data_IF_181455848761
#
_entry.id   IF_181455848761
#
_cell.length_a   1.000
_cell.length_b   1.000
_cell.length_c   1.000
_cell.angle_alpha   90.00
_cell.angle_beta   90.00
_cell.angle_gamma   90.00
#
_symmetry.space_group_name_H-M   'P 1'
#
loop_
_entity.id
_entity.type
_entity.pdbx_description
1 polymer ?
#
# COMPACT_ATOMS: atom_id res chain seq x y z
N UNK A 1 0.35 11.48 3.55
CA UNK A 1 0.77 9.83 2.60
C UNK A 1 -0.34 9.39 2.35
N UNK A 2 -1.53 9.25 3.12
CA UNK A 2 -2.62 8.99 3.11
C UNK A 2 -3.43 9.13 1.64
N UNK A 3 -3.35 10.66 1.09
CA UNK A 3 -3.75 11.19 -0.36
C UNK A 3 -3.21 10.62 -1.53
N UNK A 4 -1.58 10.15 -1.29
CA UNK A 4 -1.02 10.14 -2.10
C UNK A 4 -0.99 8.33 -2.15
N UNK A 5 -1.85 7.61 -1.39
CA UNK A 5 -2.36 6.24 -1.02
C UNK A 5 -4.00 5.93 -1.95
N UNK A 6 -4.33 6.90 -1.72
CA UNK A 6 -5.85 7.18 -2.25
C UNK A 6 -5.89 7.07 -3.83
N UNK A 7 -5.17 8.44 -4.26
CA UNK A 7 -4.72 9.00 -5.37
C UNK A 7 -3.96 7.69 -6.59
N UNK A 8 -2.78 6.90 -5.42
CA UNK A 8 -2.37 5.85 -5.92
C UNK A 8 -3.06 4.57 -6.61
N UNK A 9 -3.74 4.33 -5.49
CA UNK A 9 -5.10 3.13 -5.70
C UNK A 9 -5.93 3.33 -6.70
N UNK A 10 -6.95 4.83 -7.20
CA UNK A 10 -7.51 4.46 -8.02
C UNK A 10 -7.03 4.93 -9.24
N UNK A 11 -5.77 4.94 -9.45
CA UNK A 11 -4.95 5.10 -11.22
C UNK A 11 -4.60 3.54 -11.04
N UNK A 12 -4.57 2.73 -10.32
CA UNK A 12 -3.70 1.31 -9.85
C UNK A 12 -4.99 -0.20 -10.46
N UNK A 13 -5.94 0.72 -9.18
CA UNK A 13 -7.15 -0.77 -9.19
C UNK A 13 -7.79 -0.07 -9.93
N UNK A 14 -9.46 -1.25 -10.00
CA UNK A 14 -10.88 -0.80 -10.35
C UNK A 14 -11.01 -1.15 -9.50
N UNK A 15 -10.88 -1.37 -8.37
CA UNK A 15 -12.32 -1.79 -7.20
C UNK A 15 -11.49 -0.55 -6.22
N UNK A 16 -12.54 -0.17 -5.69
CA UNK A 16 -11.86 0.64 -4.58
C UNK A 16 -12.05 0.08 -3.38
N UNK A 17 -11.58 0.29 -2.09
CA UNK A 17 -11.23 0.15 -1.27
C UNK A 17 -12.00 1.26 -0.33
N UNK A 18 -13.12 0.09 0.86
CA UNK A 18 -13.96 1.22 1.86
C UNK A 18 -13.06 2.02 2.75
N UNK A 19 -12.13 1.66 3.43
CA UNK A 19 -11.81 2.36 4.20
C UNK A 19 -10.24 1.77 4.55
N UNK A 20 -9.00 2.71 5.40
CA UNK A 20 -7.94 2.04 5.93
C UNK A 20 -8.12 1.95 7.28
N UNK A 21 -8.28 0.57 7.57
CA UNK A 21 -8.15 -0.03 9.07
C UNK A 21 -6.90 0.36 9.81
N UNK A 22 -6.01 0.53 9.35
CA UNK A 22 -4.88 0.43 10.22
C UNK A 22 -3.67 1.30 9.88
N UNK A 23 -2.95 1.94 9.94
CA UNK A 23 -1.91 2.79 9.67
C UNK A 23 -0.52 2.42 10.38
N UNK A 24 0.13 2.16 9.44
CA UNK A 24 1.70 1.60 10.39
C UNK A 24 1.45 -0.03 10.80
N UNK A 25 1.78 -1.00 9.92
CA UNK A 25 1.08 -2.53 10.43
C UNK A 25 2.16 -2.45 11.43
N UNK A 26 3.53 -2.42 11.37
CA UNK A 26 4.71 -2.81 12.43
C UNK A 26 5.00 -2.21 13.52
N UNK A 27 4.46 -0.88 13.23
CA UNK A 27 4.54 0.41 14.73
C UNK A 27 5.97 1.08 14.58
N UNK A 28 6.59 0.59 13.49
CA UNK A 28 7.99 1.00 13.63
C UNK A 28 8.29 2.05 12.90
N UNK A 29 7.15 2.79 11.96
CA UNK A 29 6.82 4.18 11.28
C UNK A 29 7.12 3.54 10.04
N UNK A 30 7.95 4.18 9.20
CA UNK A 30 8.10 4.43 7.83
C UNK A 30 9.32 3.10 7.35
N UNK A 31 9.09 2.45 6.76
CA UNK A 31 10.46 1.36 6.14
C UNK A 31 11.16 2.78 4.82
N UNK A 32 12.50 2.97 5.06
CA UNK A 32 13.62 3.59 4.10
C UNK A 32 14.48 2.90 3.42
N UNK A 33 14.64 1.93 2.85
CA UNK A 33 15.22 1.21 1.71
C UNK A 33 16.16 1.97 0.32
N UNK A 34 17.19 1.68 0.45
CA UNK A 34 18.37 2.13 -0.13
C UNK A 34 18.81 1.59 -1.60
N UNK A 35 18.39 1.63 -2.66
CA UNK A 35 18.46 0.91 -4.12
C UNK A 35 19.82 1.06 -4.29
N UNK A 36 20.43 2.41 -4.17
CA UNK A 36 21.38 2.75 -4.81
C UNK A 36 22.07 3.96 -3.39
N UNK A 37 23.28 4.70 -3.88
CA UNK A 37 23.33 6.03 -3.34
C UNK A 37 22.70 7.10 -3.25
N UNK A 38 22.02 7.34 -4.80
CA UNK A 38 21.55 8.39 -5.43
C UNK A 38 19.46 7.85 -5.29
N UNK A 39 18.98 6.76 -5.02
CA UNK A 39 17.91 6.07 -4.77
C UNK A 39 17.60 5.77 -3.71
N UNK A 40 16.18 6.05 -3.38
CA UNK A 40 15.66 5.99 -1.48
C UNK A 40 14.54 6.05 -2.33
N UNK A 41 14.05 4.86 -1.71
CA UNK A 41 12.33 4.84 -1.62
C UNK A 41 11.79 4.45 -0.26
N UNK A 42 10.76 4.49 0.19
CA UNK A 42 10.20 4.73 1.77
C UNK A 42 8.98 4.34 1.36
N UNK A 43 8.59 3.08 2.44
CA UNK A 43 7.50 2.49 2.17
C UNK A 43 6.45 2.45 3.78
N UNK A 44 5.32 2.66 3.34
CA UNK A 44 4.28 2.99 4.23
C UNK A 44 3.51 1.53 3.76
N UNK A 45 2.98 1.43 5.41
CA UNK A 45 1.63 -0.09 5.39
C UNK A 45 0.67 0.50 5.59
N UNK A 46 -0.53 -0.21 5.26
CA UNK A 46 -1.60 0.03 4.92
C UNK A 46 -2.31 -1.54 5.59
N UNK A 47 -3.10 -1.06 6.56
CA UNK A 47 -4.37 -2.20 6.23
C UNK A 47 -5.88 -1.62 5.57
N UNK A 48 -6.28 -2.09 4.71
CA UNK A 48 -7.58 -1.78 4.10
C UNK A 48 -8.63 -2.73 3.84
N UNK A 49 -9.68 -2.31 3.98
CA UNK A 49 -11.03 -2.97 3.79
C UNK A 49 -11.42 -3.42 2.46
N UNK A 50 -11.22 -3.77 1.68
CA UNK A 50 -11.58 -4.27 0.65
C UNK A 50 -13.68 -5.26 0.16
N UNK A 51 -14.39 -4.24 -0.18
CA UNK A 51 -15.55 -5.21 0.24
C UNK A 51 -15.70 -5.95 -0.95
N UNK A 52 -16.32 -7.72 -0.31
CA UNK A 52 -17.34 -8.15 -1.26
C UNK A 52 -18.30 -7.44 -2.26
N UNK A 53 -18.16 -7.59 -3.94
CA UNK A 53 -19.07 -7.36 -4.89
C UNK A 53 -20.05 -8.43 -5.05
N UNK A 54 -21.39 -8.10 -5.26
CA UNK A 54 -22.59 -9.21 -5.69
C UNK A 54 -22.37 -9.65 -7.18
N UNK A 55 -22.32 -10.45 -8.02
CA UNK A 55 -21.83 -10.95 -9.09
C UNK A 55 -23.21 -11.16 -9.87
N UNK A 56 -24.39 -10.53 -9.30
CA UNK A 56 -25.94 -10.50 -9.99
C UNK A 56 -26.32 -9.58 -10.53
N UNK A 57 -25.79 -8.21 -10.13
CA UNK A 57 -26.35 -6.74 -10.69
C UNK A 57 -25.05 -6.55 -12.11
N UNK A 58 -26.16 -5.68 -12.65
CA UNK A 58 -25.55 -4.66 -13.69
C UNK A 58 -24.77 -3.76 -13.54
N UNK A 59 -24.86 -3.48 -11.57
CA UNK A 59 -24.23 -2.30 -11.38
C UNK A 59 -23.33 -2.76 -10.21
N UNK A 60 -21.74 -3.12 -9.60
CA UNK A 60 -21.34 -4.01 -8.49
C UNK A 60 -21.80 -3.12 -7.34
N UNK A 61 -22.68 -3.56 -6.47
CA UNK A 61 -23.09 -3.25 -5.38
C UNK A 61 -22.53 -3.86 -4.18
N UNK A 62 -21.75 -3.27 -3.20
CA UNK A 62 -21.10 -3.75 -2.25
C UNK A 62 -21.89 -4.66 -1.12
N UNK A 63 -21.23 -5.95 -0.84
CA UNK A 63 -22.42 -6.61 0.12
C UNK A 63 -21.89 -6.10 1.57
N UNK A 64 -22.57 -5.31 2.50
CA UNK A 64 -22.29 -5.14 3.68
C UNK A 64 -21.89 -5.87 4.84
N UNK A 65 -20.98 -5.38 5.90
CA UNK A 65 -19.77 -6.34 6.19
C UNK A 65 -19.12 -7.97 5.48
N UNK A 66 -18.95 -7.94 4.84
CA UNK A 66 -18.28 -8.82 3.80
C UNK A 66 -17.47 -8.57 2.38
N UNK A 67 -16.37 -8.58 2.97
CA UNK A 67 -15.19 -8.56 2.30
C UNK A 67 -14.03 -8.84 2.73
N UNK A 68 -12.85 -8.44 3.27
CA UNK A 68 -11.36 -9.01 3.07
C UNK A 68 -10.75 -7.48 3.41
N UNK A 69 -9.75 -8.25 4.90
CA UNK A 69 -8.57 -6.79 5.23
C UNK A 69 -7.61 -7.66 4.20
N UNK A 70 -6.42 -6.59 3.81
CA UNK A 70 -5.80 -6.21 3.22
C UNK A 70 -4.60 -5.83 3.43
N UNK A 71 -3.35 -6.64 3.45
CA UNK A 71 -2.07 -5.45 3.55
C UNK A 71 -1.28 -4.79 2.39
N UNK A 72 -1.47 -3.57 2.32
CA UNK A 72 -1.07 -2.83 1.63
C UNK A 72 0.24 -2.30 1.44
N UNK A 73 1.41 -1.96 0.79
CA UNK A 73 3.21 -1.61 0.73
C UNK A 73 2.42 0.01 0.28
N UNK A 74 2.54 1.18 0.12
CA UNK A 74 2.64 2.06 -0.70
C UNK A 74 4.19 2.49 -0.51
N UNK A 75 4.63 2.22 -1.53
CA UNK A 75 6.14 3.21 -2.33
C UNK A 75 6.58 4.15 -2.98
N UNK A 76 7.42 4.96 -2.21
CA UNK A 76 7.95 6.01 -2.85
C UNK A 76 8.79 6.24 -3.04
N UNK A 77 8.93 6.80 -4.22
CA UNK A 77 10.59 7.02 -5.03
C UNK A 77 10.79 8.27 -5.36
N UNK A 78 11.34 9.62 -4.56
CA UNK A 78 11.20 10.67 -5.37
C UNK A 78 11.74 10.80 -6.69
N UNK A 79 13.22 9.96 -7.13
CA UNK A 79 14.24 9.95 -7.72
C UNK A 79 13.33 9.33 -9.08
N UNK A 80 12.06 8.90 -8.89
CA UNK A 80 11.56 7.81 -10.22
C UNK A 80 10.93 8.95 -11.27
N UNK A 81 11.41 9.02 -12.71
CA UNK A 81 11.26 10.49 -13.04
C UNK A 81 9.43 10.65 -13.60
N UNK A 82 9.05 9.37 -13.59
CA UNK A 82 7.31 9.16 -14.13
C UNK A 82 6.63 9.06 -12.73
N UNK A 83 6.78 7.85 -12.26
CA UNK A 83 5.84 7.37 -11.56
C UNK A 83 7.04 6.90 -10.00
N UNK A 84 5.92 7.75 -9.38
CA UNK A 84 6.32 8.15 -8.43
C UNK A 84 6.07 7.50 -6.82
N UNK A 85 4.67 6.79 -6.54
CA UNK A 85 4.06 6.11 -6.23
C UNK A 85 3.25 4.55 -6.71
N UNK A 86 4.20 3.78 -6.29
CA UNK A 86 3.22 2.39 -6.44
C UNK A 86 2.89 1.69 -5.12
N UNK A 87 1.51 0.46 -5.66
CA UNK A 87 1.12 -0.22 -4.14
C UNK A 87 1.07 -1.64 -5.05
N UNK A 88 1.80 -2.27 -3.60
CA UNK A 88 1.66 -3.75 -3.77
C UNK A 88 1.08 -4.48 -2.95
N UNK A 89 0.08 -5.69 -3.25
CA UNK A 89 -0.96 -6.52 -2.25
C UNK A 89 0.78 -7.80 -2.01
N UNK A 90 1.31 -7.50 -0.66
CA UNK A 90 2.47 -8.39 -0.23
C UNK A 90 2.06 -9.03 1.25
N UNK A 91 2.51 -9.89 1.74
CA UNK A 91 2.97 -10.23 3.35
C UNK A 91 4.13 -9.23 3.45
N UNK A 92 4.21 -8.76 5.25
CA UNK A 92 5.64 -7.85 5.41
C UNK A 92 6.51 -8.81 5.64
N UNK A 93 7.30 -9.28 4.79
CA UNK A 93 8.50 -10.08 5.29
C UNK A 93 9.41 -8.60 5.28
N UNK A 94 10.16 -8.39 6.38
CA UNK A 94 11.86 -7.95 6.89
C UNK A 94 12.65 -8.66 6.76
N UNK A 95 12.67 -10.05 6.57
CA UNK A 95 14.02 -10.62 5.45
C UNK A 95 14.53 -10.35 4.47
N UNK A 96 13.05 -10.08 3.23
CA UNK A 96 13.33 -10.25 1.84
C UNK A 96 13.40 -8.89 1.85
N UNK A 97 13.62 -7.83 2.65
CA UNK A 97 14.49 -6.86 2.24
C UNK A 97 15.69 -6.30 3.33
N UNK A 98 16.21 -7.08 4.09
CA UNK A 98 17.48 -7.08 4.85
C UNK A 98 18.56 -6.98 4.08
N UNK A 99 18.60 -7.29 3.22
CA UNK A 99 19.77 -7.54 1.93
C UNK A 99 20.08 -6.19 1.69
N UNK A 100 19.33 -4.40 1.98
CA UNK A 100 19.80 -3.59 1.46
C UNK A 100 19.94 -2.75 3.26
N UNK A 101 20.78 -1.54 2.74
CA UNK A 101 20.59 -0.73 4.03
C UNK A 101 18.83 -0.28 3.92
N UNK A 102 18.50 -1.06 5.29
CA UNK A 102 16.66 -0.87 5.70
C UNK A 102 16.87 0.11 7.08
N UNK A 103 16.40 1.33 7.39
CA UNK A 103 16.33 2.07 8.43
C UNK A 103 14.73 2.28 8.53
N UNK A 104 14.38 2.33 10.02
CA UNK A 104 12.83 2.96 10.38
C UNK A 104 13.12 4.48 10.93
N UNK A 105 11.93 5.06 10.37
CA UNK A 105 11.80 6.19 10.71
C UNK A 105 10.54 7.05 11.10
N UNK A 106 10.64 7.63 11.81
CA UNK A 106 9.04 7.90 12.71
C UNK A 106 8.43 9.29 11.86
#
# INVERSE_FOLDING_TARGET
>A
MEKNFKETWGKWFPVPYTKILKRDLTGKGVLVYKKTPKTVVYIYTYLVFLPLYSENEEMPKSIPGKGKEVRAKLFYEPSHPSEKFSIEFTEFDEQYNSKSVVRWIR
#
